data_IF_979215504859
#
_entry.id   IF_979215504859
#
_cell.length_a   1.000
_cell.length_b   1.000
_cell.length_c   1.000
_cell.angle_alpha   90.00
_cell.angle_beta   90.00
_cell.angle_gamma   90.00
#
_symmetry.space_group_name_H-M   'P 1'
#
loop_
_entity.id
_entity.type
_entity.pdbx_description
1 polymer ?
#
# COMPACT_ATOMS: atom_id res chain seq x y z
N UNK A 1 5.82 -5.35 5.11
CA UNK A 1 5.32 -4.06 5.52
C UNK A 1 4.61 -4.79 7.00
N UNK A 2 5.31 -3.78 7.96
CA UNK A 2 4.89 -4.44 9.91
C UNK A 2 3.55 -2.81 9.68
N UNK A 3 2.77 -3.38 9.78
CA UNK A 3 1.40 -2.53 10.32
C UNK A 3 1.77 -1.96 11.27
N UNK A 4 0.88 -0.56 11.57
CA UNK A 4 0.91 0.45 13.02
C UNK A 4 -0.16 -0.05 13.75
N UNK A 5 0.34 -1.05 14.87
CA UNK A 5 -1.06 -1.92 16.05
C UNK A 5 -1.61 -0.60 16.70
N UNK A 6 -0.99 0.71 16.23
CA UNK A 6 -2.01 1.70 17.19
C UNK A 6 -3.04 2.41 16.72
N UNK A 7 -3.80 1.98 15.46
CA UNK A 7 -4.65 2.21 14.88
C UNK A 7 -5.71 0.91 14.64
N UNK A 8 -6.73 1.82 14.44
CA UNK A 8 -8.16 1.32 14.31
C UNK A 8 -7.87 0.22 13.66
N UNK A 9 -8.64 -1.32 14.06
CA UNK A 9 -8.46 -2.94 13.01
C UNK A 9 -9.19 -2.70 11.95
N UNK A 10 -10.50 -1.54 11.64
CA UNK A 10 -10.78 -1.72 10.80
C UNK A 10 -10.42 -0.89 9.41
N UNK A 11 -9.36 0.26 10.14
CA UNK A 11 -8.22 0.44 8.97
C UNK A 11 -7.09 -0.42 8.70
N UNK A 12 -6.38 -1.05 9.62
CA UNK A 12 -5.17 -2.23 9.12
C UNK A 12 -6.01 -3.16 8.29
N UNK A 13 -7.30 -3.59 8.71
CA UNK A 13 -7.88 -4.25 7.38
C UNK A 13 -7.98 -4.09 6.33
N UNK A 14 -8.24 -2.70 6.23
CA UNK A 14 -7.81 -2.11 4.44
C UNK A 14 -6.71 -2.29 4.03
N UNK A 15 -5.71 -1.54 5.00
CA UNK A 15 -4.80 -1.66 4.53
C UNK A 15 -4.05 -2.82 4.12
N UNK A 16 -3.93 -3.91 5.13
CA UNK A 16 -3.23 -5.29 4.91
C UNK A 16 -3.95 -5.75 3.38
N UNK A 17 -5.27 -5.39 3.21
CA UNK A 17 -6.15 -6.33 2.00
C UNK A 17 -5.29 -5.55 1.12
N UNK A 18 -5.38 -4.48 0.93
CA UNK A 18 -4.68 -3.53 -0.24
C UNK A 18 -3.29 -4.08 -0.64
N UNK A 19 -2.19 -3.76 0.47
CA UNK A 19 -1.08 -4.41 0.26
C UNK A 19 -0.52 -5.38 -0.20
N UNK A 20 -1.80 -6.34 0.28
CA UNK A 20 -2.05 -7.62 -0.27
C UNK A 20 -2.34 -8.03 -1.98
N UNK A 21 -3.50 -7.15 -1.87
CA UNK A 21 -3.89 -7.77 -3.48
C UNK A 21 -3.28 -6.80 -4.61
N UNK A 22 -2.83 -5.25 -4.52
CA UNK A 22 -2.64 -4.19 -5.07
C UNK A 22 -1.15 -4.20 -5.20
N UNK A 23 -0.13 -4.54 -4.17
CA UNK A 23 0.70 -4.37 -4.79
C UNK A 23 1.72 -5.94 -4.30
N UNK A 24 1.70 -6.86 -3.49
CA UNK A 24 2.23 -7.78 -3.06
C UNK A 24 1.95 -9.08 -4.03
N UNK A 25 0.55 -9.35 -4.12
CA UNK A 25 0.48 -10.78 -5.50
C UNK A 25 1.14 -10.14 -6.87
N UNK A 26 0.82 -9.11 -7.01
CA UNK A 26 1.07 -8.84 -8.57
C UNK A 26 2.71 -8.69 -8.57
N UNK A 27 3.08 -8.24 -7.62
CA UNK A 27 4.72 -8.53 -7.88
C UNK A 27 5.18 -9.42 -7.55
N UNK A 28 4.43 -10.59 -6.96
CA UNK A 28 5.27 -12.14 -6.57
C UNK A 28 5.03 -12.86 -8.44
N UNK A 29 3.50 -12.69 -8.35
CA UNK A 29 3.25 -13.03 -9.77
C UNK A 29 4.15 -13.03 -10.53
N UNK A 30 4.69 -11.56 -10.85
CA UNK A 30 5.87 -11.52 -12.01
C UNK A 30 7.05 -12.01 -11.84
N UNK A 31 7.27 -11.62 -10.15
CA UNK A 31 8.96 -12.35 -9.83
C UNK A 31 8.91 -14.00 -9.88
N UNK A 32 7.78 -14.48 -10.18
CA UNK A 32 7.55 -15.82 -10.74
C UNK A 32 7.77 -15.74 -11.89
N UNK A 33 7.59 -15.53 -13.15
CA UNK A 33 8.01 -15.05 -14.31
C UNK A 33 9.30 -15.32 -14.32
N UNK A 34 10.28 -14.62 -13.70
CA UNK A 34 11.59 -14.16 -14.01
C UNK A 34 12.59 -15.79 -13.74
N UNK A 35 13.57 -15.38 -14.55
CA UNK A 35 14.69 -16.43 -14.51
C UNK A 35 15.20 -16.69 -12.96
N UNK A 36 15.26 -17.55 -12.27
CA UNK A 36 15.62 -17.96 -10.70
C UNK A 36 17.79 -17.27 -10.71
N UNK A 37 18.19 -17.03 -12.06
CA UNK A 37 19.53 -16.29 -11.88
C UNK A 37 19.41 -14.62 -11.82
N UNK A 38 17.88 -14.38 -11.91
CA UNK A 38 17.60 -12.82 -11.73
C UNK A 38 17.64 -12.40 -10.35
N UNK A 39 18.32 -11.52 -9.88
CA UNK A 39 18.71 -10.90 -9.05
C UNK A 39 17.47 -9.22 -8.57
N UNK A 40 16.87 -9.17 -7.54
CA UNK A 40 16.43 -7.67 -7.48
C UNK A 40 16.58 -7.14 -6.29
N UNK A 41 17.50 -6.02 -7.39
CA UNK A 41 18.04 -5.40 -6.09
C UNK A 41 17.52 -4.97 -4.96
N UNK A 42 18.27 -4.94 -3.48
CA UNK A 42 17.45 -4.73 -2.61
C UNK A 42 17.44 -2.95 -2.10
N UNK A 43 18.12 -2.14 -2.54
CA UNK A 43 17.37 -1.21 -2.29
C UNK A 43 16.48 -0.93 -3.03
N UNK A 44 16.04 -1.13 -4.49
CA UNK A 44 14.49 -1.30 -4.93
C UNK A 44 13.39 -1.64 -3.81
N UNK A 45 13.49 -2.56 -3.46
CA UNK A 45 12.85 -3.33 -2.81
C UNK A 45 12.32 -2.45 -1.70
N UNK A 46 13.12 -2.14 -0.77
CA UNK A 46 13.31 -1.10 0.24
C UNK A 46 12.83 0.11 -0.47
N UNK A 47 13.16 0.90 -0.94
CA UNK A 47 12.76 1.95 -1.60
C UNK A 47 10.59 1.82 -2.05
N UNK A 48 10.36 0.66 -2.16
CA UNK A 48 9.05 0.42 -2.29
C UNK A 48 8.60 0.27 -1.19
N UNK A 49 9.59 -0.47 -0.16
CA UNK A 49 8.64 -0.30 1.20
C UNK A 49 8.72 0.81 2.15
N UNK A 50 9.25 1.43 1.80
CA UNK A 50 8.95 2.26 2.50
C UNK A 50 8.35 4.10 1.76
N UNK A 51 7.91 3.61 0.46
CA UNK A 51 7.01 4.86 -0.35
C UNK A 51 5.57 4.19 0.33
N UNK A 52 5.33 2.50 0.08
CA UNK A 52 3.76 1.59 0.36
C UNK A 52 3.53 2.30 2.21
N UNK A 53 4.77 2.51 3.22
CA UNK A 53 4.43 3.19 4.32
C UNK A 53 4.22 5.06 4.49
N UNK A 54 4.68 5.30 3.48
CA UNK A 54 4.39 6.42 3.16
C UNK A 54 2.70 6.78 3.03
N UNK A 55 2.47 5.88 1.95
CA UNK A 55 1.19 5.85 1.05
C UNK A 55 0.22 5.26 3.17
N UNK A 56 0.37 4.69 3.46
CA UNK A 56 -0.04 3.98 4.64
C UNK A 56 -0.39 4.90 5.33
N UNK A 57 0.82 5.81 5.85
CA UNK A 57 0.50 6.86 7.03
C UNK A 57 -0.08 8.27 6.52
N UNK A 58 -0.08 8.50 5.02
CA UNK A 58 -1.23 9.23 4.58
C UNK A 58 -2.69 8.95 4.46
N UNK A 59 -3.01 7.46 4.06
CA UNK A 59 -4.25 7.04 4.40
C UNK A 59 -4.72 7.39 5.72
N UNK A 60 -4.26 7.08 7.24
CA UNK A 60 -4.64 7.01 8.54
C UNK A 60 -4.73 8.52 8.65
N UNK A 61 -3.64 9.72 7.72
CA UNK A 61 -4.01 11.29 8.26
C UNK A 61 -5.16 11.39 7.67
N UNK A 62 -5.62 11.13 6.56
CA UNK A 62 -6.62 11.83 6.02
C UNK A 62 -8.26 11.04 7.20
N UNK A 63 -8.09 9.99 7.78
CA UNK A 63 -9.09 9.99 8.81
C UNK A 63 -8.86 10.90 10.00
N UNK A 64 -7.92 11.42 10.47
CA UNK A 64 -7.86 11.57 11.86
C UNK A 64 -7.85 13.44 11.76
N UNK A 65 -8.01 13.96 10.15
CA UNK A 65 -7.93 15.37 9.54
C UNK A 65 -9.41 15.49 9.07
N UNK A 66 -10.13 14.83 8.68
CA UNK A 66 -10.99 15.12 7.65
C UNK A 66 -12.37 14.27 8.26
N UNK A 67 -12.32 13.55 9.21
CA UNK A 67 -13.13 12.17 9.39
C UNK A 67 -13.23 11.66 11.24
N UNK A 68 -12.59 12.54 11.66
CA UNK A 68 -12.37 12.14 13.31
C UNK A 68 -14.03 12.93 13.76
N UNK A 69 -15.00 12.11 14.59
CA UNK A 69 -16.06 12.35 15.57
C UNK A 69 -17.39 13.10 14.52
N UNK A 70 -17.30 12.83 13.28
CA UNK A 70 -18.81 12.71 12.82
C UNK A 70 -19.34 11.15 12.15
N UNK A 71 -20.12 10.60 12.87
CA UNK A 71 -20.76 9.17 12.71
C UNK A 71 -21.44 9.21 11.16
N UNK A 72 -21.80 10.36 10.52
CA UNK A 72 -22.63 9.97 9.42
C UNK A 72 -21.59 10.39 8.43
N UNK A 73 -20.25 11.08 8.10
CA UNK A 73 -19.51 11.04 7.31
C UNK A 73 -17.91 10.26 7.62
N UNK A 74 -17.89 9.80 8.30
CA UNK A 74 -16.76 8.51 8.34
C UNK A 74 -17.07 7.18 7.57
N UNK A 75 -18.14 7.29 6.63
CA UNK A 75 -17.76 5.62 6.14
C UNK A 75 -17.35 6.55 4.67
N UNK A 76 -18.51 7.59 4.04
CA UNK A 76 -17.69 8.47 2.68
C UNK A 76 -15.99 8.82 2.33
N UNK A 77 -15.98 9.72 3.95
CA UNK A 77 -14.54 9.16 3.99
C UNK A 77 -13.49 8.31 3.81
N UNK A 78 -13.78 7.08 4.61
CA UNK A 78 -13.01 6.04 4.35
C UNK A 78 -12.72 5.36 3.08
N UNK A 79 -14.12 5.65 2.22
CA UNK A 79 -14.17 5.17 0.87
C UNK A 79 -13.28 6.11 0.12
N UNK A 80 -13.46 7.59 0.39
CA UNK A 80 -12.43 8.35 -0.55
C UNK A 80 -10.91 8.37 -0.17
N UNK A 81 -10.54 8.40 1.22
CA UNK A 81 -9.18 8.34 1.53
C UNK A 81 -8.27 6.58 1.23
N UNK A 82 -9.75 5.48 1.08
CA UNK A 82 -9.17 4.13 0.66
C UNK A 82 -9.11 4.03 -0.62
N UNK A 83 -9.66 4.81 -1.38
CA UNK A 83 -9.36 4.93 -3.00
C UNK A 83 -8.22 5.79 -3.42
N UNK A 84 -8.11 6.70 -2.84
CA UNK A 84 -6.58 7.44 -2.80
C UNK A 84 -5.33 6.69 -2.86
N UNK A 85 -5.65 5.58 -1.14
CA UNK A 85 -4.86 4.49 -1.06
C UNK A 85 -4.33 3.64 -2.25
N UNK A 86 -5.57 3.01 -2.31
CA UNK A 86 -5.64 1.58 -3.46
C UNK A 86 -4.68 2.37 -5.36
N UNK A 87 -4.99 3.80 -5.43
CA UNK A 87 -4.38 4.32 -6.59
C UNK A 87 -3.04 4.52 -6.03
N UNK A 88 -2.26 5.07 -5.39
CA UNK A 88 -0.93 5.04 -4.79
C UNK A 88 -0.59 3.90 -5.34
N UNK A 89 -0.94 2.59 -4.44
CA UNK A 89 -0.52 1.30 -4.17
C UNK A 89 -0.24 0.60 -5.67
N UNK A 90 -1.20 0.74 -6.37
CA UNK A 90 -1.05 0.83 -7.95
C UNK A 90 -0.14 1.18 -8.61
N UNK A 91 0.08 2.70 -8.65
CA UNK A 91 1.36 3.29 -9.26
C UNK A 91 2.92 3.08 -8.73
N UNK A 92 3.07 2.53 -7.50
CA UNK A 92 3.85 2.11 -6.68
C UNK A 92 4.19 0.73 -7.12
N UNK A 93 3.18 0.10 -7.79
CA UNK A 93 3.24 -1.98 -8.29
C UNK A 93 4.07 -1.28 -9.84
N UNK A 94 3.80 -0.08 -10.32
CA UNK A 94 4.07 0.03 -11.51
C UNK A 94 5.79 0.61 -11.75
N UNK A 95 6.01 1.41 -10.61
CA UNK A 95 7.20 2.14 -10.33
C UNK A 95 7.75 0.61 -10.08
N UNK A 96 7.77 0.09 -9.13
CA UNK A 96 8.30 -1.26 -8.72
C UNK A 96 8.62 -2.38 -9.93
N UNK A 97 7.63 -2.54 -10.79
CA UNK A 97 8.03 -3.43 -11.54
C UNK A 97 9.25 -3.23 -12.69
N UNK A 98 9.60 -1.86 -12.61
CA UNK A 98 10.94 -1.72 -13.61
C UNK A 98 12.43 -2.34 -12.39
N UNK A 99 12.28 -2.18 -11.05
CA UNK A 99 13.10 -3.08 -10.70
C UNK A 99 13.05 -4.28 -10.91
N UNK A 100 11.99 -5.60 -11.36
CA UNK A 100 11.63 -6.58 -11.76
C UNK A 100 12.80 -6.98 -13.50
N UNK A 101 12.89 -5.85 -14.11
CA UNK A 101 13.05 -6.14 -15.44
C UNK A 101 14.30 -4.92 -15.73
N UNK A 102 14.87 -4.16 -14.87
CA UNK A 102 16.54 -3.99 -14.87
C UNK A 102 17.29 -5.36 -14.30
#
# INVERSE_FOLDING_TARGET
>A
IKLDKTKNAVYQDYVQKAVKTLLKDPLVSKAMLLPASKTIPDDCLNAMVDEAREHENKFYAAFTYDCQGHIPTAFPCLEKGANTYYENLKALEKTTEKCCNM
#
